data_IF_238787058392
#
_entry.id   IF_238787058392
#
_cell.length_a   1.000
_cell.length_b   1.000
_cell.length_c   1.000
_cell.angle_alpha   90.00
_cell.angle_beta   90.00
_cell.angle_gamma   90.00
#
_symmetry.space_group_name_H-M   'P 1'
#
loop_
_entity.id
_entity.type
_entity.pdbx_description
1 polymer ?
#
# COMPACT_ATOMS: atom_id res chain seq x y z
N UNK A 1 21.69 5.55 -3.83
CA UNK A 1 20.63 4.40 -2.74
C UNK A 1 20.51 5.52 -1.25
N UNK A 2 19.25 5.61 -1.38
CA UNK A 2 18.82 6.58 -0.06
C UNK A 2 18.93 5.58 0.86
N UNK A 3 19.30 5.73 2.02
CA UNK A 3 19.83 5.12 3.19
C UNK A 3 17.68 5.21 4.22
N UNK A 4 17.91 3.85 4.44
CA UNK A 4 16.25 3.68 5.28
C UNK A 4 15.93 4.36 6.03
N UNK A 5 17.63 4.79 7.31
CA UNK A 5 17.74 4.69 8.29
C UNK A 5 17.49 6.11 8.97
N UNK A 6 17.67 6.73 7.51
CA UNK A 6 17.47 8.37 8.12
C UNK A 6 15.92 9.20 8.26
N UNK A 7 15.23 8.43 7.65
CA UNK A 7 13.78 8.99 6.94
C UNK A 7 12.69 8.20 8.28
N UNK A 8 13.59 7.17 8.99
CA UNK A 8 12.74 6.65 9.98
C UNK A 8 12.52 7.38 11.50
N UNK A 9 11.77 8.22 11.60
CA UNK A 9 11.68 8.46 13.08
C UNK A 9 11.69 7.47 14.04
N UNK A 10 12.96 7.23 14.55
CA UNK A 10 13.16 5.96 15.40
C UNK A 10 11.93 6.34 16.79
N UNK A 11 11.41 5.57 17.06
CA UNK A 11 10.13 5.60 17.98
C UNK A 11 10.73 5.85 19.24
N UNK A 12 11.86 5.94 19.91
CA UNK A 12 12.37 5.90 20.89
C UNK A 12 12.61 7.80 20.91
N UNK A 13 12.58 8.44 19.68
CA UNK A 13 12.82 9.80 19.68
C UNK A 13 11.11 10.47 20.25
N UNK A 14 10.19 10.17 19.99
CA UNK A 14 8.77 10.24 19.47
C UNK A 14 8.56 9.81 21.17
N UNK A 15 8.77 8.44 21.80
CA UNK A 15 8.32 8.48 22.83
C UNK A 15 8.82 9.47 24.43
N UNK A 16 9.97 10.08 24.09
CA UNK A 16 10.39 11.11 24.99
C UNK A 16 9.53 12.65 25.02
N UNK A 17 8.63 12.71 24.04
CA UNK A 17 7.63 13.58 24.16
C UNK A 17 6.17 13.11 23.94
N UNK A 18 5.86 12.08 23.84
CA UNK A 18 4.66 11.44 24.09
C UNK A 18 4.63 11.27 25.72
N UNK A 19 5.71 11.09 26.08
CA UNK A 19 5.65 10.86 27.63
C UNK A 19 5.58 11.98 28.69
N UNK A 20 6.11 13.23 28.22
CA UNK A 20 6.01 14.64 28.38
C UNK A 20 4.16 15.13 28.47
N UNK A 21 3.53 14.76 27.41
CA UNK A 21 2.15 15.20 26.91
C UNK A 21 1.01 14.42 27.70
N UNK A 22 2.04 13.43 29.14
CA UNK A 22 0.95 12.73 29.94
C UNK A 22 0.90 13.10 31.30
N UNK A 23 1.85 14.25 31.80
CA UNK A 23 1.77 14.95 32.80
C UNK A 23 1.07 15.89 33.08
N UNK A 24 0.44 15.80 34.16
CA UNK A 24 -0.89 17.16 34.25
C UNK A 24 0.06 18.31 34.20
N UNK A 25 -0.31 19.64 33.01
CA UNK A 25 -0.13 21.22 33.13
C UNK A 25 -0.01 22.01 34.54
N UNK A 26 0.59 21.96 34.92
CA UNK A 26 0.47 22.70 36.65
C UNK A 26 -0.56 24.15 36.60
N UNK A 27 -0.63 25.04 35.31
CA UNK A 27 -1.53 25.66 35.07
C UNK A 27 -3.05 26.01 35.31
N UNK A 28 -2.94 24.12 35.23
CA UNK A 28 -4.64 23.54 34.70
C UNK A 28 -5.16 23.22 36.13
N UNK A 29 -6.41 24.69 36.54
CA UNK A 29 -7.05 24.45 37.68
C UNK A 29 -7.90 23.13 37.98
N UNK A 30 -7.67 22.13 39.07
CA UNK A 30 -8.20 21.09 39.39
C UNK A 30 -9.85 21.15 39.09
N UNK A 31 -10.56 20.07 38.42
CA UNK A 31 -12.29 20.21 38.03
C UNK A 31 -12.18 21.35 36.86
N UNK A 32 -11.06 21.65 36.19
CA UNK A 32 -11.09 22.32 34.67
C UNK A 32 -11.95 21.38 33.85
N UNK A 33 -12.70 21.94 32.75
CA UNK A 33 -12.92 20.97 31.76
C UNK A 33 -11.11 20.61 30.77
N UNK A 34 -10.33 21.04 31.13
CA UNK A 34 -9.18 20.87 30.33
C UNK A 34 -8.23 19.76 31.23
N UNK A 35 -8.49 19.25 32.29
CA UNK A 35 -7.82 18.14 33.16
C UNK A 35 -8.23 17.13 32.74
N UNK A 36 -9.59 17.30 31.52
CA UNK A 36 -9.41 15.83 31.09
C UNK A 36 -8.62 15.62 29.35
N UNK A 37 -8.18 16.85 29.46
CA UNK A 37 -7.16 16.50 28.08
C UNK A 37 -6.51 15.09 28.29
N UNK A 38 -5.57 14.89 28.65
CA UNK A 38 -5.06 13.68 28.77
C UNK A 38 -5.51 12.13 28.39
N UNK A 39 -6.55 12.26 29.14
CA UNK A 39 -7.56 10.87 28.99
C UNK A 39 -8.26 10.99 28.06
N UNK A 40 -9.05 12.41 27.11
CA UNK A 40 -9.55 12.48 26.24
C UNK A 40 -8.63 12.00 25.08
N UNK A 41 -6.88 12.59 25.18
CA UNK A 41 -5.97 12.27 24.14
C UNK A 41 -5.69 10.61 24.03
N UNK A 42 -5.78 10.00 25.18
CA UNK A 42 -5.53 8.48 25.13
C UNK A 42 -6.32 8.14 24.91
N UNK A 43 -8.19 8.25 25.20
CA UNK A 43 -9.11 7.73 24.16
C UNK A 43 -9.42 7.92 22.80
N UNK A 44 -8.77 9.01 22.17
CA UNK A 44 -8.82 9.46 20.56
C UNK A 44 -7.93 8.16 19.85
N UNK A 45 -6.63 8.20 21.07
CA UNK A 45 -5.03 7.35 20.56
C UNK A 45 -6.04 5.51 20.16
N UNK A 46 -6.55 5.24 21.57
CA UNK A 46 -7.22 3.97 21.37
C UNK A 46 -8.34 3.93 20.08
N UNK A 47 -9.29 4.52 20.42
CA UNK A 47 -10.14 4.72 19.22
C UNK A 47 -9.53 5.09 17.75
N UNK A 48 -8.53 5.83 17.41
CA UNK A 48 -7.59 5.25 16.10
C UNK A 48 -6.89 3.78 15.42
N UNK A 49 -6.79 3.47 16.75
CA UNK A 49 -5.34 2.40 16.95
C UNK A 49 -6.69 1.12 16.67
N UNK A 50 -7.78 0.74 17.28
CA UNK A 50 -8.52 0.11 17.46
C UNK A 50 -9.35 0.10 16.01
N UNK A 51 -9.43 1.69 15.23
CA UNK A 51 -9.94 2.19 13.75
C UNK A 51 -9.21 0.68 12.87
N UNK A 52 -7.81 1.23 13.19
CA UNK A 52 -6.94 1.15 12.19
C UNK A 52 -7.09 -0.46 12.03
N UNK A 53 -6.20 -1.45 13.59
CA UNK A 53 -6.12 -2.58 13.46
C UNK A 53 -7.65 -3.76 13.52
N UNK A 54 -8.98 -2.36 13.50
CA UNK A 54 -9.90 -3.11 13.21
C UNK A 54 -10.33 -3.41 11.78
N UNK A 55 -9.87 -2.49 10.63
CA UNK A 55 -9.84 -2.29 9.64
C UNK A 55 -9.28 -3.64 8.81
N UNK A 56 -9.78 -4.33 8.16
CA UNK A 56 -9.48 -5.12 6.95
C UNK A 56 -8.35 -4.68 5.95
N UNK A 57 -8.47 -3.61 5.86
CA UNK A 57 -7.47 -2.92 5.50
C UNK A 57 -5.81 -3.64 5.05
N UNK A 58 -5.16 -3.67 6.38
CA UNK A 58 -3.67 -4.30 6.20
C UNK A 58 -3.95 -5.72 5.64
N UNK A 59 -4.83 -6.37 5.71
CA UNK A 59 -4.94 -7.84 5.08
C UNK A 59 -5.26 -8.04 3.87
N UNK A 60 -6.03 -6.86 3.76
CA UNK A 60 -6.22 -6.71 1.62
C UNK A 60 -5.17 -6.50 1.33
N UNK A 61 -4.41 -5.51 1.94
CA UNK A 61 -3.14 -5.29 1.03
C UNK A 61 -1.95 -6.36 0.82
N UNK A 62 -1.95 -6.93 2.54
CA UNK A 62 -1.04 -8.42 1.77
C UNK A 62 -1.33 -9.23 1.27
N UNK A 63 -2.81 -9.92 1.29
CA UNK A 63 -3.65 -10.75 0.40
C UNK A 63 -3.67 -10.16 -1.53
N UNK A 64 -3.18 -8.69 -1.21
CA UNK A 64 -2.95 -8.09 -2.63
C UNK A 64 -1.55 -8.42 -3.42
N UNK A 65 -0.35 -8.21 -2.41
CA UNK A 65 0.72 -8.21 -2.26
C UNK A 65 0.87 -10.14 -3.04
N UNK A 66 0.75 -10.64 -2.02
CA UNK A 66 0.45 -12.50 -2.22
C UNK A 66 0.43 -12.73 -2.93
N UNK A 67 -0.59 -11.92 -3.56
CA UNK A 67 -1.61 -12.32 -5.32
C UNK A 67 -0.51 -12.29 -6.02
N UNK A 68 0.29 -10.93 -6.22
CA UNK A 68 1.06 -10.04 -7.33
C UNK A 68 2.14 -10.99 -7.09
N UNK A 69 2.93 -11.46 -6.11
CA UNK A 69 3.91 -12.61 -6.16
C UNK A 69 3.91 -13.36 -6.62
N UNK A 70 2.53 -14.40 -6.38
CA UNK A 70 2.06 -15.60 -7.00
C UNK A 70 1.88 -15.36 -8.70
N UNK A 71 1.51 -14.41 -9.30
CA UNK A 71 1.36 -13.87 -10.35
C UNK A 71 2.91 -13.57 -11.31
N UNK A 72 3.73 -12.89 -10.48
CA UNK A 72 4.72 -12.64 -10.72
C UNK A 72 5.74 -14.39 -11.08
N UNK A 73 5.55 -15.32 -10.31
CA UNK A 73 6.24 -16.26 -9.78
C UNK A 73 5.77 -17.12 -11.07
N UNK A 74 4.44 -17.22 -11.17
CA UNK A 74 3.79 -18.60 -12.27
C UNK A 74 4.08 -17.73 -13.71
N UNK A 75 4.12 -16.73 -13.57
CA UNK A 75 4.75 -15.98 -14.81
C UNK A 75 6.09 -16.40 -15.34
N UNK A 76 7.09 -16.26 -14.32
CA UNK A 76 8.28 -16.49 -14.39
C UNK A 76 8.20 -18.05 -14.59
N UNK A 77 7.95 -19.05 -14.20
CA UNK A 77 8.16 -20.33 -14.27
C UNK A 77 7.65 -20.77 -15.97
N UNK A 78 6.11 -20.20 -16.01
CA UNK A 78 5.77 -20.81 -17.81
C UNK A 78 6.76 -20.03 -18.42
N UNK A 79 7.25 -18.63 -18.54
CA UNK A 79 8.54 -18.00 -19.58
C UNK A 79 9.23 -18.98 -19.23
N UNK A 80 10.27 -19.44 -18.76
CA UNK A 80 11.39 -20.46 -18.38
C UNK A 80 10.59 -22.04 -19.07
N UNK A 81 9.66 -22.47 -19.45
CA UNK A 81 9.37 -23.81 -20.14
C UNK A 81 9.80 -23.69 -21.85
N UNK A 82 10.80 -24.82 -21.72
CA UNK A 82 11.23 -24.71 -23.00
C UNK A 82 11.04 -26.52 -23.47
N UNK A 83 11.06 -26.43 -24.45
CA UNK A 83 10.92 -27.86 -25.35
C UNK A 83 11.91 -28.66 -25.01
N UNK A 84 12.00 -29.85 -24.80
CA UNK A 84 13.35 -30.62 -24.87
C UNK A 84 13.47 -31.36 -26.45
N UNK A 85 14.20 -30.32 -27.32
CA UNK A 85 15.20 -30.41 -28.18
C UNK A 85 15.83 -32.22 -28.79
N UNK A 86 16.06 -32.63 -27.45
CA UNK A 86 16.39 -34.66 -27.67
C UNK A 86 15.32 -35.43 -27.78
N UNK A 87 14.11 -34.90 -27.57
CA UNK A 87 13.31 -36.03 -27.63
C UNK A 87 12.85 -36.13 -28.69
N UNK A 88 11.76 -37.35 -29.10
CA UNK A 88 11.15 -37.26 -30.12
C UNK A 88 11.05 -36.54 -30.73
N UNK A 89 10.27 -35.79 -32.53
CA UNK A 89 9.38 -35.05 -32.57
C UNK A 89 8.14 -35.30 -32.30
N UNK A 90 7.32 -36.32 -32.02
CA UNK A 90 5.89 -36.53 -31.12
C UNK A 90 6.11 -36.06 -30.29
N UNK A 91 7.18 -36.58 -29.41
CA UNK A 91 7.28 -35.83 -27.62
C UNK A 91 7.40 -33.97 -28.16
N UNK A 92 8.32 -33.51 -28.68
CA UNK A 92 8.34 -32.22 -28.68
C UNK A 92 7.17 -31.49 -28.95
N UNK A 93 6.52 -32.15 -29.88
CA UNK A 93 5.03 -31.30 -29.95
C UNK A 93 4.10 -31.40 -29.59
N UNK A 94 4.19 -32.69 -28.63
CA UNK A 94 2.92 -32.61 -27.74
C UNK A 94 3.46 -31.64 -26.23
N UNK A 95 4.73 -31.53 -25.75
CA UNK A 95 5.45 -31.13 -24.64
C UNK A 95 5.21 -29.37 -25.25
N UNK A 96 5.05 -28.98 -26.73
CA UNK A 96 4.89 -27.33 -27.02
C UNK A 96 3.34 -27.13 -26.84
N UNK A 97 2.85 -27.98 -27.27
CA UNK A 97 1.12 -27.75 -27.14
C UNK A 97 0.71 -27.75 -25.45
N UNK A 98 1.13 -28.56 -24.50
CA UNK A 98 1.08 -28.84 -23.06
C UNK A 98 0.94 -27.39 -22.57
N UNK A 99 2.66 -26.83 -22.98
CA UNK A 99 2.69 -25.52 -22.34
C UNK A 99 2.17 -24.26 -23.26
N UNK A 100 1.86 -24.07 -24.22
CA UNK A 100 0.51 -23.25 -25.16
C UNK A 100 -0.31 -23.29 -23.92
N UNK A 101 -0.87 -24.78 -23.83
CA UNK A 101 -2.27 -24.95 -23.14
C UNK A 101 -2.02 -24.37 -21.46
N UNK A 102 -0.69 -24.28 -20.76
CA UNK A 102 -0.53 -23.94 -19.39
C UNK A 102 -0.80 -22.56 -19.33
N UNK A 103 -0.22 -21.76 -20.56
CA UNK A 103 0.10 -20.25 -20.79
C UNK A 103 -1.04 -19.76 -21.04
N UNK A 104 -2.75 -20.23 -21.59
CA UNK A 104 -3.43 -19.71 -22.29
C UNK A 104 -4.36 -20.28 -21.01
N UNK A 105 -4.57 -21.15 -19.98
CA UNK A 105 -4.89 -21.33 -18.88
C UNK A 105 -4.44 -20.77 -17.47
N UNK A 106 -3.63 -19.83 -17.56
CA UNK A 106 -2.87 -19.18 -16.12
C UNK A 106 -3.25 -17.64 -16.69
N UNK A 107 -3.41 -17.18 -18.13
CA UNK A 107 -3.77 -15.87 -19.02
C UNK A 107 -5.26 -16.29 -18.16
N UNK A 108 -6.12 -17.14 -18.76
CA UNK A 108 -7.69 -16.79 -18.21
C UNK A 108 -8.07 -16.83 -16.90
N UNK A 109 -7.30 -17.81 -16.32
CA UNK A 109 -7.40 -17.66 -14.25
C UNK A 109 -6.88 -16.06 -13.68
N UNK A 110 -6.13 -15.33 -14.26
CA UNK A 110 -5.97 -14.33 -14.31
C UNK A 110 -6.68 -13.38 -14.26
N UNK A 111 -7.33 -13.25 -15.64
CA UNK A 111 -8.33 -12.60 -15.85
C UNK A 111 -9.32 -12.44 -15.18
N UNK A 112 -9.56 -13.43 -14.44
CA UNK A 112 -11.14 -14.33 -13.90
C UNK A 112 -10.56 -13.50 -12.37
N UNK A 113 -9.71 -13.99 -11.96
CA UNK A 113 -9.48 -13.06 -10.52
C UNK A 113 -9.77 -11.31 -10.58
N UNK A 114 -8.47 -10.89 -11.75
CA UNK A 114 -8.99 -9.59 -11.49
C UNK A 114 -10.37 -8.79 -11.98
N UNK A 115 -11.21 -10.02 -12.11
CA UNK A 115 -12.24 -9.47 -12.68
C UNK A 115 -13.29 -9.04 -11.29
N UNK A 116 -13.02 -10.38 -10.28
CA UNK A 116 -12.90 -10.95 -9.41
C UNK A 116 -12.80 -9.25 -8.23
N UNK A 117 -11.74 -8.79 -8.46
CA UNK A 117 -11.41 -7.53 -7.31
C UNK A 117 -11.94 -6.55 -8.29
N UNK A 118 -12.94 -6.57 -9.24
CA UNK A 118 -13.70 -5.31 -9.92
C UNK A 118 -12.93 -5.20 -10.89
N UNK A 119 -11.79 -5.40 -11.66
CA UNK A 119 -11.16 -5.24 -12.61
C UNK A 119 -11.70 -5.44 -14.20
N UNK A 120 -11.31 -4.82 -15.22
CA UNK A 120 -12.60 -5.44 -15.96
C UNK A 120 -11.88 -5.13 -17.37
N UNK A 121 -10.84 -5.51 -18.01
CA UNK A 121 -10.30 -5.62 -19.45
C UNK A 121 -11.30 -4.88 -20.31
N UNK A 122 -12.29 -5.08 -20.65
CA UNK A 122 -13.03 -4.24 -21.65
C UNK A 122 -13.10 -2.71 -21.30
N UNK A 123 -13.25 -2.37 -20.24
CA UNK A 123 -13.48 -1.09 -19.54
C UNK A 123 -12.29 -0.39 -19.24
N UNK A 124 -11.40 -1.49 -19.25
CA UNK A 124 -9.51 -0.86 -19.30
C UNK A 124 -9.23 0.07 -20.82
N UNK A 125 -9.94 -1.24 -21.63
CA UNK A 125 -9.66 -0.86 -23.09
C UNK A 125 -10.18 0.99 -23.60
N UNK A 126 -11.57 1.07 -22.92
CA UNK A 126 -11.89 2.50 -23.48
C UNK A 126 -12.01 3.17 -22.97
N UNK A 127 -11.39 3.27 -21.38
CA UNK A 127 -10.45 4.17 -21.04
C UNK A 127 -9.02 4.44 -21.94
N UNK A 128 -8.59 3.50 -22.07
CA UNK A 128 -7.21 3.96 -22.43
C UNK A 128 -7.48 4.53 -24.63
N UNK A 129 -8.73 3.82 -24.72
CA UNK A 129 -8.93 4.67 -25.86
C UNK A 129 -9.98 6.53 -26.09
N UNK A 130 -9.89 6.73 -24.81
CA UNK A 130 -10.69 7.52 -24.46
C UNK A 130 -10.03 9.05 -23.91
N UNK A 131 -8.84 8.70 -23.61
CA UNK A 131 -7.71 9.16 -22.47
C UNK A 131 -6.72 9.57 -23.64
N UNK A 132 -6.48 11.00 -23.95
CA UNK A 132 -4.80 10.97 -24.46
C UNK A 132 -3.53 10.93 -24.00
N UNK A 133 -3.93 11.07 -22.42
CA UNK A 133 -2.63 11.06 -21.58
C UNK A 133 -3.14 10.01 -20.57
N UNK A 134 -2.23 8.77 -20.70
CA UNK A 134 -2.01 7.68 -19.21
C UNK A 134 -1.92 8.41 -18.07
N UNK A 135 -2.79 7.86 -17.12
CA UNK A 135 -2.79 8.53 -15.65
C UNK A 135 -0.84 7.72 -15.56
N UNK A 136 -0.20 8.90 -14.75
CA UNK A 136 0.91 8.45 -14.47
C UNK A 136 0.40 8.19 -12.96
N UNK A 137 0.42 6.46 -12.54
CA UNK A 137 0.51 6.09 -11.20
C UNK A 137 1.64 6.19 -10.46
N UNK A 138 3.14 6.83 -10.61
CA UNK A 138 4.02 7.00 -9.98
C UNK A 138 3.54 8.76 -9.38
N UNK A 139 2.66 9.45 -9.55
CA UNK A 139 2.48 10.39 -9.42
C UNK A 139 1.41 10.59 -7.66
N UNK A 140 1.88 10.84 -6.42
CA UNK A 140 1.15 10.59 -5.35
C UNK A 140 -0.26 11.00 -5.50
N UNK A 141 -1.28 10.66 -5.34
CA UNK A 141 -2.75 11.11 -5.06
C UNK A 141 -3.13 12.23 -4.64
N UNK A 142 -2.05 12.55 -3.58
CA UNK A 142 -2.19 14.22 -3.18
C UNK A 142 -0.84 14.50 -3.20
N UNK A 143 -0.60 15.92 -4.06
CA UNK A 143 0.96 16.63 -3.45
C UNK A 143 0.35 17.27 -2.17
N UNK A 144 1.32 16.45 -1.24
CA UNK A 144 1.68 17.10 0.28
C UNK A 144 2.01 18.47 0.63
N UNK A 145 3.12 18.75 -0.73
CA UNK A 145 3.60 20.11 -0.01
C UNK A 145 2.73 21.49 -0.84
N UNK A 146 2.01 20.81 -2.40
CA UNK A 146 1.36 22.03 -2.66
C UNK A 146 -0.51 21.92 -1.10
N UNK A 147 -0.76 20.74 -0.43
CA UNK A 147 -1.46 21.01 0.45
C UNK A 147 -1.36 21.42 1.40
N UNK A 148 -0.05 21.07 2.39
CA UNK A 148 0.16 22.10 3.04
C UNK A 148 0.68 23.60 2.86
N UNK A 149 1.42 24.08 1.84
CA UNK A 149 1.45 24.97 1.58
C UNK A 149 0.19 26.14 1.18
N UNK A 150 -1.29 25.33 1.55
CA UNK A 150 -2.75 26.17 1.46
C UNK A 150 -3.44 25.97 2.98
N UNK A 151 -2.68 25.46 3.53
CA UNK A 151 -2.52 25.32 5.24
C UNK A 151 -2.19 26.24 6.15
N UNK A 152 -2.72 27.31 6.52
CA UNK A 152 -2.36 28.40 7.64
C UNK A 152 -1.65 28.00 8.09
N UNK A 153 0.11 28.02 8.34
CA UNK A 153 0.78 27.40 9.34
C UNK A 153 0.62 27.99 10.60
N UNK A 154 0.42 26.53 11.67
CA UNK A 154 0.03 26.73 12.64
C UNK A 154 1.24 26.19 13.27
N UNK A 155 1.54 26.28 14.73
CA UNK A 155 2.92 25.96 15.72
C UNK A 155 2.94 24.31 15.48
N UNK A 156 2.17 23.77 15.26
CA UNK A 156 2.37 21.92 15.81
C UNK A 156 2.78 21.39 13.54
N UNK A 157 2.68 22.78 12.78
CA UNK A 157 2.55 21.94 11.36
C UNK A 157 3.88 21.63 10.95
N UNK A 158 5.16 22.20 11.34
CA UNK A 158 6.43 21.44 11.04
C UNK A 158 6.93 19.98 11.38
N UNK A 159 6.01 19.83 12.65
CA UNK A 159 6.83 18.15 12.92
C UNK A 159 5.27 17.22 12.73
N UNK A 160 4.51 18.01 11.62
CA UNK A 160 3.68 17.18 10.92
C UNK A 160 4.03 16.57 9.70
N UNK A 161 4.95 17.68 9.11
CA UNK A 161 5.27 17.81 7.96
C UNK A 161 6.87 16.65 8.18
N UNK A 162 7.51 16.44 9.20
CA UNK A 162 8.40 15.41 9.78
C UNK A 162 8.04 14.10 9.61
N UNK A 163 6.75 13.99 9.84
CA UNK A 163 6.75 12.91 10.07
C UNK A 163 5.59 11.69 9.13
N UNK A 164 5.61 12.36 8.07
CA UNK A 164 4.95 12.19 6.79
C UNK A 164 6.06 12.40 5.73
N UNK A 165 7.70 11.70 5.74
CA UNK A 165 7.66 11.90 3.98
C UNK A 165 7.07 10.89 3.12
N UNK A 166 6.49 11.73 1.83
CA UNK A 166 6.47 11.14 0.84
C UNK A 166 7.39 10.07 0.51
#
# INVERSE_FOLDING_TARGET
>A
MIDPQIHIVLARNIKKYVDQTEQPCPIISEGSLLSKIPSLLNKAKTLCKDTITNTGYPSLVQALDDFVTLVIETSAHLGSLEVDSTATKEKQTSQAKNFVQQKRKALADLFKYLTKMGLNYRTGLVIISASEELYDFTIPPVDWDAAMNYLKSRRCDPTLALLWPG
#
